data_IF_919823325791
#
_entry.id   IF_919823325791
#
_cell.length_a   1.000
_cell.length_b   1.000
_cell.length_c   1.000
_cell.angle_alpha   90.00
_cell.angle_beta   90.00
_cell.angle_gamma   90.00
#
_symmetry.space_group_name_H-M   'P 1'
#
loop_
_entity.id
_entity.type
_entity.pdbx_description
1 polymer ?
#
# COMPACT_ATOMS: atom_id res chain seq x y z
N UNK A 1 9.49 30.61 -1.95
CA UNK A 1 10.41 29.72 -1.98
C UNK A 1 10.28 28.38 -1.09
N UNK A 2 10.36 28.60 0.43
CA UNK A 2 10.17 27.60 1.69
C UNK A 2 9.16 26.94 1.55
N UNK A 3 7.97 27.58 0.98
CA UNK A 3 6.13 26.43 0.64
C UNK A 3 6.22 25.72 -0.27
N UNK A 4 6.90 25.91 -1.77
CA UNK A 4 7.30 25.81 -2.90
C UNK A 4 8.15 24.28 -2.70
N UNK A 5 9.61 24.52 -2.15
CA UNK A 5 10.29 23.24 -1.63
C UNK A 5 9.36 22.37 -0.90
N UNK A 6 8.70 23.06 -0.06
CA UNK A 6 7.91 21.86 0.77
C UNK A 6 7.03 21.33 0.21
N UNK A 7 5.94 21.89 -0.79
CA UNK A 7 5.24 21.35 -1.64
C UNK A 7 5.57 20.29 -2.65
N UNK A 8 7.29 20.65 -2.83
CA UNK A 8 7.99 19.68 -3.92
C UNK A 8 8.19 18.89 -3.08
N UNK A 9 8.44 18.63 -1.69
CA UNK A 9 9.26 17.85 -1.25
C UNK A 9 8.59 16.81 -1.02
N UNK A 10 7.00 17.61 -0.12
CA UNK A 10 5.92 16.99 -0.01
C UNK A 10 5.05 15.87 -0.98
N UNK A 11 5.36 16.67 -2.47
CA UNK A 11 5.61 15.97 -3.52
C UNK A 11 6.11 14.45 -3.85
N UNK A 12 7.41 14.94 -3.88
CA UNK A 12 8.73 14.08 -3.55
C UNK A 12 8.63 12.92 -2.39
N UNK A 13 7.81 12.95 -1.45
CA UNK A 13 8.19 12.18 -0.08
C UNK A 13 6.54 11.43 -0.72
N UNK A 14 5.63 12.20 -1.03
CA UNK A 14 4.23 11.05 -1.46
C UNK A 14 4.79 10.35 -2.27
N UNK A 15 6.26 10.12 -3.47
CA UNK A 15 6.54 9.31 -4.68
C UNK A 15 6.56 8.28 -3.94
N UNK A 16 7.38 8.00 -3.00
CA UNK A 16 8.23 6.93 -2.45
C UNK A 16 8.05 6.51 -1.56
N UNK A 17 6.53 6.58 -0.86
CA UNK A 17 6.15 6.11 0.55
C UNK A 17 5.07 4.84 -0.34
N UNK A 18 4.48 4.71 -1.78
CA UNK A 18 3.23 4.50 -2.42
C UNK A 18 3.51 3.03 -2.72
N UNK A 19 5.00 2.62 -3.13
CA UNK A 19 4.49 1.19 -4.02
C UNK A 19 5.21 0.13 -2.55
N UNK A 20 4.20 -0.61 -2.23
CA UNK A 20 4.63 -1.87 -1.81
C UNK A 20 4.63 -3.19 -2.25
N UNK A 21 5.30 -4.06 -1.28
CA UNK A 21 5.29 -5.65 -2.66
C UNK A 21 3.99 -6.22 -3.34
N UNK A 22 2.95 -5.87 -2.43
CA UNK A 22 1.26 -5.95 -2.95
C UNK A 22 1.64 -5.70 -4.25
N UNK A 23 1.71 -4.20 -4.59
CA UNK A 23 1.27 -3.62 -5.65
C UNK A 23 2.33 -3.79 -6.81
N UNK A 24 3.76 -4.49 -6.35
CA UNK A 24 4.73 -5.23 -7.17
C UNK A 24 4.17 -6.36 -8.01
N UNK A 25 3.68 -7.03 -6.82
CA UNK A 25 3.49 -8.85 -7.27
C UNK A 25 2.27 -8.64 -8.23
N UNK A 26 1.51 -8.28 -7.77
CA UNK A 26 0.16 -8.36 -8.03
C UNK A 26 0.21 -7.67 -9.77
N UNK A 27 0.80 -6.24 -9.90
CA UNK A 27 0.96 -5.80 -11.17
C UNK A 27 1.72 -7.22 -11.88
N UNK A 28 3.32 -7.52 -11.19
CA UNK A 28 3.81 -8.55 -11.86
C UNK A 28 3.20 -9.55 -12.40
N UNK A 29 2.59 -10.38 -11.73
CA UNK A 29 1.24 -11.51 -11.85
C UNK A 29 0.77 -11.33 -12.95
N UNK A 30 -0.17 -10.19 -12.92
CA UNK A 30 -0.93 -9.58 -13.74
C UNK A 30 -0.77 -9.07 -14.86
N UNK A 31 0.62 -8.72 -15.28
CA UNK A 31 1.30 -8.28 -16.78
C UNK A 31 1.90 -9.77 -16.78
N UNK A 32 2.35 -10.19 -16.27
CA UNK A 32 3.01 -12.03 -17.15
C UNK A 32 1.44 -12.93 -17.41
N UNK A 33 0.57 -12.69 -16.69
CA UNK A 33 -0.58 -13.86 -16.92
C UNK A 33 -1.68 -13.17 -18.55
N UNK A 34 -1.97 -12.30 -17.80
CA UNK A 34 -2.63 -11.37 -19.19
C UNK A 34 -2.50 -9.86 -19.68
N UNK A 35 -0.94 -10.13 -20.08
CA UNK A 35 -0.58 -8.90 -20.74
C UNK A 35 -1.24 -7.14 -20.04
N UNK A 36 -2.16 -6.76 -20.88
CA UNK A 36 -2.37 -5.42 -20.58
C UNK A 36 -3.69 -5.40 -19.80
N UNK A 37 -4.47 -6.42 -20.49
CA UNK A 37 -5.91 -6.12 -20.00
C UNK A 37 -6.32 -5.80 -18.69
N UNK A 38 -5.31 -6.27 -17.19
CA UNK A 38 -5.92 -5.42 -16.20
C UNK A 38 -5.20 -4.08 -15.93
N UNK A 39 -4.59 -3.52 -16.59
CA UNK A 39 -4.52 -2.00 -16.80
C UNK A 39 -5.46 -1.16 -16.16
N UNK A 40 -7.16 -1.54 -16.53
CA UNK A 40 -8.29 -0.69 -16.15
C UNK A 40 -8.25 -0.92 -14.24
N UNK A 41 -7.70 -2.11 -14.16
CA UNK A 41 -7.78 -2.50 -12.58
C UNK A 41 -6.49 -1.41 -11.72
N UNK A 42 -5.34 -1.09 -12.44
CA UNK A 42 -4.25 -0.08 -11.32
C UNK A 42 -5.63 1.38 -12.26
N UNK A 43 -5.66 1.33 -12.56
CA UNK A 43 -6.11 2.89 -12.93
C UNK A 43 -7.27 3.17 -12.04
N UNK A 44 -8.14 2.00 -11.83
CA UNK A 44 -9.28 2.52 -10.79
C UNK A 44 -9.17 2.28 -9.94
N UNK A 45 -7.73 1.70 -8.94
CA UNK A 45 -7.22 1.72 -7.55
C UNK A 45 -6.82 2.92 -7.49
N UNK A 46 -5.84 3.82 -8.57
CA UNK A 46 -4.91 4.71 -8.30
C UNK A 46 -6.19 6.01 -8.33
N UNK A 47 -7.10 5.76 -9.14
CA UNK A 47 -8.51 6.81 -9.17
C UNK A 47 -8.90 6.63 -7.67
N UNK A 48 -9.47 5.23 -6.92
CA UNK A 48 -9.85 5.16 -5.43
C UNK A 48 -9.17 5.71 -4.64
N UNK A 49 -7.61 5.40 -4.33
CA UNK A 49 -7.05 5.67 -3.78
C UNK A 49 -6.58 7.68 -3.84
N UNK A 50 -6.46 7.93 -5.09
CA UNK A 50 -6.65 9.46 -4.84
C UNK A 50 -7.63 10.60 -4.03
N UNK A 51 -9.37 9.87 -4.14
CA UNK A 51 -9.97 9.57 -3.71
C UNK A 51 -10.02 9.95 -1.91
N UNK A 52 -10.02 8.60 -1.43
CA UNK A 52 -9.93 8.07 0.04
C UNK A 52 -8.56 9.00 0.47
N UNK A 53 -7.47 9.26 -0.25
CA UNK A 53 -6.23 9.92 0.62
C UNK A 53 -6.52 11.51 0.75
N UNK A 54 -7.18 12.01 -0.21
CA UNK A 54 -7.82 13.02 -0.36
C UNK A 54 -8.93 13.93 0.52
N UNK A 55 -9.69 12.61 1.28
CA UNK A 55 -10.97 12.50 1.46
C UNK A 55 -10.33 12.93 3.13
N UNK A 56 -9.20 11.59 3.42
CA UNK A 56 -9.06 11.62 4.96
C UNK A 56 -7.61 12.57 5.43
N UNK A 57 -7.08 13.35 4.30
CA UNK A 57 -6.16 14.88 4.67
C UNK A 57 -7.52 15.92 5.15
N UNK A 58 -8.52 15.98 4.16
CA UNK A 58 -9.18 17.06 4.55
C UNK A 58 -10.65 16.62 5.69
N UNK A 59 -10.40 15.62 6.05
CA UNK A 59 -11.17 15.24 7.58
C UNK A 59 -10.09 15.85 8.40
N UNK A 60 -9.13 15.10 8.03
CA UNK A 60 -8.35 15.65 9.53
C UNK A 60 -8.20 17.15 9.51
N UNK A 61 -7.52 17.69 8.82
CA UNK A 61 -7.30 19.32 8.41
C UNK A 61 -8.66 19.77 9.11
N UNK A 62 -9.83 19.51 8.69
CA UNK A 62 -10.95 19.77 9.23
C UNK A 62 -11.34 19.64 10.23
N UNK A 63 -11.32 18.68 10.90
CA UNK A 63 -11.87 17.81 12.15
C UNK A 63 -11.16 17.99 12.97
N UNK A 64 -9.78 17.70 12.82
CA UNK A 64 -8.02 17.93 14.16
C UNK A 64 -8.15 16.56 14.56
N UNK A 65 -9.75 15.55 13.83
CA UNK A 65 -9.49 14.49 14.46
C UNK A 65 -9.07 13.35 13.37
N UNK A 66 -8.39 12.11 13.76
CA UNK A 66 -7.70 11.21 12.64
C UNK A 66 -9.06 10.03 12.68
N UNK A 67 -9.28 9.05 11.49
CA UNK A 67 -10.36 8.36 10.53
C UNK A 67 -10.58 7.72 12.50
N UNK A 68 -9.41 7.16 13.02
CA UNK A 68 -9.57 6.03 13.80
C UNK A 68 -10.01 6.50 15.05
N UNK A 69 -9.98 8.09 15.26
CA UNK A 69 -10.15 8.60 16.80
C UNK A 69 -11.70 8.83 16.28
N UNK A 70 -12.02 9.88 15.02
CA UNK A 70 -13.48 9.83 14.53
C UNK A 70 -14.40 8.90 14.83
N UNK A 71 -13.64 7.52 14.48
CA UNK A 71 -14.88 6.62 14.38
C UNK A 71 -15.13 6.03 15.69
N UNK A 72 -14.25 6.05 16.43
CA UNK A 72 -14.17 6.28 17.92
C UNK A 72 -15.19 6.51 18.44
N UNK A 73 -14.86 8.07 18.26
CA UNK A 73 -16.11 8.88 19.36
C UNK A 73 -17.30 8.92 18.43
N UNK A 74 -17.46 8.99 17.56
CA UNK A 74 -19.16 8.94 16.88
C UNK A 74 -19.67 7.66 17.15
N UNK A 75 -19.00 6.70 16.71
CA UNK A 75 -19.66 5.38 17.17
C UNK A 75 -19.69 4.75 18.77
N UNK A 76 -18.87 4.96 19.22
CA UNK A 76 -17.98 4.27 20.15
C UNK A 76 -17.58 3.44 19.84
N UNK A 77 -16.36 2.67 20.90
CA UNK A 77 -15.66 1.81 21.27
C UNK A 77 -16.09 0.51 20.63
N UNK A 78 -17.25 -0.29 20.72
CA UNK A 78 -17.26 -1.46 20.69
C UNK A 78 -18.09 -1.57 19.11
N UNK A 79 -18.22 -0.62 18.23
CA UNK A 79 -18.24 -0.42 16.91
C UNK A 79 -17.18 -0.50 16.05
N UNK A 80 -16.03 0.46 16.93
CA UNK A 80 -14.55 0.57 16.27
C UNK A 80 -14.13 -0.94 16.37
N UNK A 81 -14.11 -1.60 17.42
CA UNK A 81 -13.26 -2.84 17.36
C UNK A 81 -13.51 -3.45 16.03
N UNK A 82 -14.12 -3.82 15.59
CA UNK A 82 -14.64 -4.56 14.27
C UNK A 82 -13.65 -4.15 13.34
N UNK A 83 -13.56 -2.62 12.88
CA UNK A 83 -12.58 -2.07 12.24
C UNK A 83 -11.60 -2.42 12.23
N UNK A 84 -11.13 -1.99 13.70
CA UNK A 84 -9.65 -2.22 14.75
C UNK A 84 -9.17 -3.74 14.78
N UNK A 85 -9.90 -4.79 14.79
CA UNK A 85 -9.86 -6.60 14.43
C UNK A 85 -9.16 -6.67 13.18
N UNK A 86 -9.95 -6.11 12.18
CA UNK A 86 -9.69 -6.28 10.99
C UNK A 86 -8.90 -5.95 10.38
N UNK A 87 -8.08 -4.08 10.69
CA UNK A 87 -7.11 -3.61 10.34
C UNK A 87 -6.07 -4.17 10.91
N UNK A 88 -6.06 -4.99 12.28
CA UNK A 88 -4.75 -5.45 13.02
C UNK A 88 -4.32 -6.61 12.34
N UNK A 89 -5.17 -7.45 11.50
CA UNK A 89 -5.32 -8.48 11.00
C UNK A 89 -4.92 -8.63 9.59
N UNK A 90 -5.50 -7.45 8.85
CA UNK A 90 -4.55 -7.20 7.11
C UNK A 90 -3.20 -6.80 7.68
N UNK A 91 -2.80 -5.59 8.31
CA UNK A 91 -1.53 -5.18 8.50
C UNK A 91 -0.77 -6.47 9.31
N UNK A 92 -0.99 -7.29 9.97
CA UNK A 92 0.11 -8.32 10.12
C UNK A 92 0.43 -8.83 9.06
N UNK A 93 -0.73 -9.66 8.11
CA UNK A 93 -0.34 -10.43 6.58
C UNK A 93 0.77 -9.13 5.69
N UNK A 94 -0.24 -7.68 5.81
CA UNK A 94 0.76 -7.31 5.02
C UNK A 94 2.50 -6.99 5.29
N UNK A 95 2.35 -6.40 6.71
CA UNK A 95 3.71 -6.56 7.35
C UNK A 95 4.62 -7.71 7.17
N UNK A 96 4.04 -8.74 7.57
CA UNK A 96 4.75 -10.01 7.62
C UNK A 96 5.41 -10.37 5.78
N UNK A 97 4.11 -9.79 4.89
CA UNK A 97 4.59 -9.77 3.31
C UNK A 97 6.42 -9.15 3.06
N UNK A 98 6.01 -7.79 3.86
CA UNK A 98 6.88 -6.35 3.22
C UNK A 98 8.08 -7.07 3.84
N UNK A 99 8.46 -7.55 5.57
CA UNK A 99 9.47 -8.44 5.46
C UNK A 99 10.09 -9.24 4.80
N UNK A 100 9.13 -10.22 4.28
CA UNK A 100 9.57 -11.14 3.49
C UNK A 100 10.06 -10.92 2.29
N UNK A 101 9.38 -9.57 1.76
CA UNK A 101 10.13 -8.76 0.84
C UNK A 101 11.41 -8.34 0.19
N UNK A 102 11.50 -7.37 1.89
CA UNK A 102 13.26 -7.46 1.95
C UNK A 102 14.09 -8.31 2.42
N UNK A 103 13.89 -9.58 3.10
CA UNK A 103 14.18 -11.10 3.15
C UNK A 103 14.77 -11.37 1.82
N UNK A 104 13.64 -11.44 0.98
CA UNK A 104 13.72 -11.84 -0.08
C UNK A 104 14.95 -11.05 -1.32
N UNK A 105 14.80 -9.63 -0.87
CA UNK A 105 16.11 -8.61 -1.59
C UNK A 105 17.27 -9.16 -1.29
N UNK A 106 17.64 -9.15 0.39
CA UNK A 106 18.71 -9.87 1.11
C UNK A 106 19.24 -11.18 1.01
N UNK A 107 18.52 -12.17 0.76
CA UNK A 107 18.82 -13.55 -0.68
C UNK A 107 19.15 -13.11 -1.35
N UNK A 108 18.74 -12.38 -2.42
CA UNK A 108 19.33 -12.37 -3.79
C UNK A 108 20.37 -11.52 -3.88
N UNK A 109 20.63 -11.02 -2.65
CA UNK A 109 21.98 -9.79 -2.50
C UNK A 109 23.03 -10.95 -1.99
N UNK A 110 22.86 -11.84 -1.03
CA UNK A 110 23.79 -12.63 0.01
C UNK A 110 23.98 -14.28 -0.27
N UNK A 111 23.03 -14.39 -1.18
CA UNK A 111 22.83 -15.32 -0.89
C UNK A 111 22.39 -16.71 0.23
N UNK A 112 22.02 -15.44 0.95
CA UNK A 112 21.17 -16.76 2.36
C UNK A 112 20.31 -16.62 2.49
N UNK A 113 19.71 -18.04 2.54
CA UNK A 113 18.19 -17.70 2.41
C UNK A 113 17.51 -16.81 3.43
N UNK A 114 16.31 -16.54 2.96
CA UNK A 114 15.23 -15.29 3.39
C UNK A 114 14.81 -15.42 4.48
N UNK A 115 14.56 -16.47 5.21
CA UNK A 115 14.00 -16.81 6.35
C UNK A 115 14.89 -16.86 7.45
N UNK A 116 16.46 -16.32 6.97
CA UNK A 116 17.45 -15.96 8.15
C UNK A 116 17.36 -14.27 8.72
N UNK A 117 16.78 -13.84 7.15
CA UNK A 117 16.41 -12.17 7.23
C UNK A 117 15.31 -11.50 8.16
N UNK A 118 14.68 -12.66 8.21
CA UNK A 118 13.28 -11.93 8.64
C UNK A 118 13.65 -11.06 10.15
N UNK A 119 14.19 -11.51 11.68
CA UNK A 119 14.51 -11.26 12.53
C UNK A 119 15.44 -9.97 12.05
N UNK A 120 16.64 -10.10 12.04
CA UNK A 120 17.23 -8.99 11.29
C UNK A 120 16.82 -7.73 10.72
N UNK A 121 15.87 -8.12 9.51
CA UNK A 121 15.19 -6.54 9.01
C UNK A 121 14.06 -6.20 10.00
N UNK A 122 13.37 -7.24 10.56
CA UNK A 122 12.69 -6.82 11.71
C UNK A 122 13.25 -6.02 12.68
N UNK A 123 14.30 -6.56 13.60
CA UNK A 123 14.82 -5.33 13.68
C UNK A 123 15.75 -4.10 13.66
N UNK A 124 16.01 -4.25 12.42
CA UNK A 124 16.35 -2.82 11.56
C UNK A 124 15.10 -2.16 11.23
N UNK A 125 13.63 -2.33 11.34
CA UNK A 125 13.11 -1.81 11.24
C UNK A 125 12.48 -1.25 12.52
N UNK A 126 12.53 -2.02 13.84
CA UNK A 126 12.30 -1.49 15.03
C UNK A 126 13.43 -0.30 15.78
N UNK A 127 14.19 -0.60 15.10
CA UNK A 127 15.64 0.46 15.56
C UNK A 127 15.57 1.73 14.61
N UNK A 128 14.85 1.68 13.28
CA UNK A 128 14.23 2.93 13.04
C UNK A 128 13.63 3.47 13.12
N UNK A 129 12.52 2.79 13.83
CA UNK A 129 11.48 3.55 14.13
C UNK A 129 11.67 3.92 15.65
N UNK A 130 12.36 3.25 16.36
CA UNK A 130 12.89 3.42 18.10
C UNK A 130 13.55 5.06 17.75
N UNK A 131 14.33 5.08 17.10
CA UNK A 131 15.65 6.53 17.01
C UNK A 131 14.98 7.10 16.10
N UNK A 132 14.37 7.22 15.22
CA UNK A 132 14.03 8.13 14.14
C UNK A 132 13.24 8.81 14.39
N UNK A 133 12.54 9.47 13.98
CA UNK A 133 11.88 10.66 14.03
C UNK A 133 10.27 10.57 12.41
N UNK A 134 9.28 11.46 12.65
CA UNK A 134 8.44 10.94 11.57
C UNK A 134 8.45 11.22 10.43
N UNK A 135 8.99 12.68 10.56
CA UNK A 135 9.32 13.29 9.47
C UNK A 135 11.30 12.43 8.79
N UNK A 136 12.06 11.87 9.08
CA UNK A 136 12.82 11.73 9.10
C UNK A 136 12.35 10.04 8.10
N UNK A 137 11.82 8.83 8.44
CA UNK A 137 11.03 8.34 8.21
C UNK A 137 10.74 8.42 6.63
N UNK A 138 9.77 9.15 6.78
CA UNK A 138 8.61 9.62 5.29
C UNK A 138 10.19 9.90 4.17
N UNK A 139 10.62 10.70 4.61
CA UNK A 139 11.60 11.79 3.85
C UNK A 139 12.49 10.86 3.27
N UNK A 140 13.42 10.31 4.27
CA UNK A 140 14.19 9.09 4.12
C UNK A 140 13.70 7.94 2.86
N UNK A 141 12.65 7.42 3.19
CA UNK A 141 12.10 6.25 2.77
C UNK A 141 11.54 6.16 0.86
N UNK A 142 10.88 7.75 0.74
CA UNK A 142 10.63 8.06 -0.34
C UNK A 142 11.80 8.85 -1.44
N UNK A 143 12.35 9.53 -0.60
CA UNK A 143 13.92 9.53 -1.46
C UNK A 143 14.61 8.36 -2.15
N UNK A 144 14.63 7.31 -0.92
CA UNK A 144 15.07 6.20 -1.99
C UNK A 144 14.26 5.34 -2.66
N UNK A 145 13.01 5.78 -2.36
CA UNK A 145 11.66 5.26 -3.17
C UNK A 145 11.90 5.44 -4.37
N UNK A 146 12.20 6.61 -4.84
CA UNK A 146 12.62 7.31 -6.29
C UNK A 146 13.51 5.91 -7.38
N UNK A 147 13.98 5.01 -6.76
CA UNK A 147 14.90 4.16 -7.42
C UNK A 147 13.47 2.83 -7.98
N UNK A 148 12.27 3.05 -7.63
CA UNK A 148 11.32 2.32 -8.06
C UNK A 148 10.95 2.86 -9.74
N UNK A 149 11.33 4.29 -10.07
CA UNK A 149 11.51 4.57 -11.19
C UNK A 149 11.83 3.98 -12.43
N UNK A 150 12.96 3.03 -12.07
CA UNK A 150 13.38 2.39 -13.25
C UNK A 150 12.56 1.20 -13.94
N UNK A 151 11.29 0.97 -13.30
CA UNK A 151 10.24 0.11 -14.04
C UNK A 151 9.38 0.96 -14.60
N UNK A 152 9.34 2.51 -14.59
CA UNK A 152 8.44 3.08 -15.50
C UNK A 152 9.65 3.50 -17.01
N UNK A 153 11.20 3.47 -16.63
CA UNK A 153 12.50 4.08 -17.37
C UNK A 153 11.94 2.65 -18.22
N UNK A 154 11.95 1.39 -17.55
CA UNK A 154 12.12 0.33 -18.82
C UNK A 154 11.05 -0.09 -19.41
N UNK A 155 9.67 0.35 -18.82
CA UNK A 155 8.57 0.09 -19.55
C UNK A 155 8.37 1.46 -21.05
N UNK A 156 9.32 2.44 -20.89
CA UNK A 156 9.45 3.36 -22.10
C UNK A 156 10.39 2.30 -22.83
N UNK A 157 11.57 2.26 -22.19
CA UNK A 157 12.73 1.78 -22.88
C UNK A 157 12.03 0.12 -23.93
N UNK A 158 11.40 -0.79 -23.43
CA UNK A 158 10.51 -1.83 -23.87
C UNK A 158 10.26 -1.72 -25.58
N UNK A 159 9.54 -0.31 -25.39
CA UNK A 159 8.80 0.27 -26.42
C UNK A 159 7.20 -0.61 -26.80
N UNK A 160 6.57 -0.31 -26.08
CA UNK A 160 5.40 -1.16 -26.20
C UNK A 160 4.24 -0.63 -27.34
N UNK A 161 3.75 -1.60 -27.59
CA UNK A 161 2.38 -0.94 -28.48
C UNK A 161 1.69 -0.19 -28.11
N UNK A 162 2.03 1.24 -27.34
CA UNK A 162 0.66 1.92 -26.73
C UNK A 162 -0.32 1.96 -27.69
N UNK A 163 -1.04 1.70 -28.35
CA UNK A 163 -2.45 1.76 -29.05
C UNK A 163 -2.81 0.45 -28.12
N UNK A 164 -2.02 -1.17 -27.54
CA UNK A 164 -2.14 -2.18 -26.90
C UNK A 164 -2.72 -1.52 -25.67
N UNK A 165 -1.61 -1.19 -24.75
CA UNK A 165 -1.61 -0.47 -23.39
C UNK A 165 -2.68 0.54 -23.49
N UNK A 166 -3.12 1.31 -24.30
CA UNK A 166 -4.31 2.11 -23.99
C UNK A 166 -5.61 1.44 -24.20
N UNK A 167 -5.68 0.59 -24.97
CA UNK A 167 -6.51 -0.78 -24.85
C UNK A 167 -7.04 -1.34 -23.49
N UNK A 168 -5.57 -1.29 -23.01
CA UNK A 168 -5.89 -2.09 -21.73
C UNK A 168 -6.84 -1.40 -20.50
N UNK A 169 -6.83 -0.06 -20.73
CA UNK A 169 -7.25 0.83 -19.95
C UNK A 169 -9.24 1.07 -19.97
N UNK A 170 -9.70 0.17 -20.90
CA UNK A 170 -10.94 -0.32 -20.78
C UNK A 170 -11.35 -1.68 -20.73
N UNK A 171 -12.22 -2.21 -19.64
CA UNK A 171 -13.02 -2.93 -18.76
C UNK A 171 -12.42 -4.11 -20.01
N UNK A 172 -12.34 -5.33 -20.17
CA UNK A 172 -12.42 -6.59 -21.09
C UNK A 172 -12.79 -7.57 -20.14
N UNK A 173 -13.63 -8.21 -21.25
CA UNK A 173 -13.71 -9.62 -20.36
C UNK A 173 -12.41 -10.66 -20.87
N UNK A 174 -12.57 -11.79 -19.76
CA UNK A 174 -11.30 -12.46 -19.94
C UNK A 174 -11.71 -13.09 -21.13
N UNK A 175 -10.43 -13.67 -21.83
CA UNK A 175 -10.57 -15.17 -22.40
C UNK A 175 -10.75 -16.33 -22.65
N UNK A 176 -10.19 -16.69 -21.46
CA UNK A 176 -9.83 -17.97 -20.62
C UNK A 176 -9.80 -17.11 -18.84
N UNK A 177 -10.58 -18.43 -18.30
CA UNK A 177 -10.26 -18.53 -16.98
C UNK A 177 -10.17 -17.43 -16.02
N UNK A 178 -11.50 -16.94 -16.02
CA UNK A 178 -12.58 -15.93 -15.39
C UNK A 178 -11.80 -15.72 -14.57
N UNK A 179 -12.20 -16.57 -13.68
CA UNK A 179 -11.73 -16.50 -11.61
C UNK A 179 -10.02 -15.82 -11.30
N UNK A 180 -9.18 -16.39 -12.16
CA UNK A 180 -8.04 -16.33 -11.68
C UNK A 180 -7.87 -14.91 -12.63
N UNK A 181 -8.79 -13.95 -13.39
CA UNK A 181 -8.45 -12.68 -13.83
C UNK A 181 -9.37 -12.04 -13.40
N UNK A 182 -10.24 -12.23 -12.35
CA UNK A 182 -11.15 -11.44 -11.34
C UNK A 182 -10.37 -11.46 -10.16
N UNK A 183 -9.94 -12.04 -9.64
CA UNK A 183 -8.85 -12.27 -8.43
C UNK A 183 -7.72 -11.50 -8.67
N UNK A 184 -7.30 -11.36 -10.03
CA UNK A 184 -6.02 -10.45 -9.88
C UNK A 184 -6.42 -8.90 -9.86
N UNK A 185 -7.20 -8.99 -10.92
CA UNK A 185 -8.40 -7.81 -10.89
C UNK A 185 -8.66 -7.22 -9.68
N UNK A 186 -8.91 -8.11 -8.81
CA UNK A 186 -9.32 -8.12 -6.83
C UNK A 186 -7.96 -7.80 -6.08
N UNK A 187 -7.15 -8.40 -6.32
CA UNK A 187 -6.00 -8.25 -5.98
C UNK A 187 -5.23 -7.03 -6.28
N UNK A 188 -5.20 -6.58 -7.65
CA UNK A 188 -4.34 -5.36 -7.74
C UNK A 188 -5.26 -3.83 -7.22
N UNK A 189 -6.83 -4.35 -6.63
CA UNK A 189 -7.14 -3.38 -6.08
C UNK A 189 -7.58 -3.08 -4.52
N UNK A 190 -6.83 -4.24 -3.72
CA UNK A 190 -6.82 -4.41 -2.93
C UNK A 190 -5.13 -3.66 -2.18
N UNK A 191 -4.40 -3.80 -3.39
CA UNK A 191 -2.83 -4.00 -2.84
C UNK A 191 -2.84 -2.07 -3.56
N UNK A 192 -3.84 -1.41 -4.17
CA UNK A 192 -3.49 -0.28 -4.47
C UNK A 192 -4.63 0.62 -3.63
N UNK A 193 -5.63 0.13 -2.39
CA UNK A 193 -6.71 0.95 -1.68
C UNK A 193 -6.29 0.21 -0.46
N UNK A 194 -5.08 -0.22 0.06
CA UNK A 194 -4.64 -0.44 1.51
C UNK A 194 -5.57 0.27 2.41
N UNK A 195 -6.14 -0.49 3.48
CA UNK A 195 -6.96 0.63 4.71
C UNK A 195 -5.71 1.42 5.29
N UNK A 196 -4.63 1.23 5.52
CA UNK A 196 -3.36 1.66 6.54
C UNK A 196 -3.21 2.96 5.90
N UNK A 197 -2.87 2.66 4.46
CA UNK A 197 -2.87 4.31 3.64
C UNK A 197 -3.25 4.88 4.17
N UNK A 198 -4.75 5.14 4.09
CA UNK A 198 -5.28 6.46 3.85
C UNK A 198 -5.61 6.89 5.78
N UNK A 199 -5.32 5.75 7.01
CA UNK A 199 -5.26 6.12 8.18
C UNK A 199 -4.13 6.38 8.55
N UNK A 200 -3.22 6.17 8.22
CA UNK A 200 -1.58 6.59 8.05
C UNK A 200 -1.30 7.96 7.89
N UNK A 201 -1.82 8.51 6.85
CA UNK A 201 -2.07 9.79 6.44
C UNK A 201 -2.88 10.58 7.18
N UNK A 202 -4.19 10.11 7.27
CA UNK A 202 -4.83 10.92 8.00
C UNK A 202 -4.08 11.14 9.76
N UNK A 203 -3.20 10.34 10.37
CA UNK A 203 -2.82 10.09 11.27
C UNK A 203 -1.26 11.42 11.02
N UNK A 204 -0.37 11.32 10.34
CA UNK A 204 0.55 11.71 9.90
C UNK A 204 0.11 13.22 9.41
N UNK A 205 -1.33 13.81 8.79
CA UNK A 205 -1.59 15.10 9.02
C UNK A 205 -2.21 15.70 9.78
N UNK A 206 -2.50 14.96 11.38
CA UNK A 206 -2.75 15.56 12.35
C UNK A 206 -1.10 15.61 13.28
N UNK A 207 -0.37 15.28 12.77
CA UNK A 207 0.55 15.25 13.41
C UNK A 207 1.46 16.37 12.98
N UNK A 208 1.62 16.58 12.03
CA UNK A 208 1.76 17.58 11.15
C UNK A 208 1.03 18.96 11.70
N UNK A 209 -0.04 18.88 12.63
CA UNK A 209 -1.12 19.99 12.86
C UNK A 209 -1.80 20.59 11.11
N UNK A 210 -2.23 19.80 10.38
CA UNK A 210 -2.35 20.27 9.15
C UNK A 210 -4.26 21.28 9.81
N UNK A 211 -4.24 22.40 8.56
CA UNK A 211 -5.21 23.22 9.22
C UNK A 211 -6.38 23.22 7.64
N UNK A 212 -7.40 23.82 7.72
CA UNK A 212 -8.18 24.85 6.64
C UNK A 212 -7.19 24.85 5.44
N UNK A 213 -5.78 25.62 5.34
CA UNK A 213 -5.41 25.92 4.40
C UNK A 213 -4.38 25.07 4.01
N UNK A 214 -4.11 23.71 4.15
CA UNK A 214 -3.77 22.94 3.63
C UNK A 214 -4.68 21.95 2.84
N UNK A 215 -5.91 22.64 2.70
CA UNK A 215 -6.82 21.72 1.63
C UNK A 215 -6.20 21.57 0.34
N UNK A 216 -5.50 22.74 -0.22
CA UNK A 216 -4.91 22.58 -1.41
C UNK A 216 -3.98 21.99 -1.97
N UNK A 217 -2.80 21.61 -1.05
CA UNK A 217 -1.66 20.96 -0.74
C UNK A 217 -2.10 19.25 -0.56
N UNK A 218 -3.33 19.20 0.29
CA UNK A 218 -4.01 17.87 0.22
C UNK A 218 -4.42 17.22 -1.07
N UNK A 219 -5.21 18.42 -1.95
CA UNK A 219 -5.00 17.77 -3.04
C UNK A 219 -4.12 17.49 -3.57
N UNK A 220 -3.10 18.53 -4.02
CA UNK A 220 -1.76 18.50 -4.93
C UNK A 220 -1.09 16.68 -4.91
N UNK A 221 -0.96 16.41 -3.06
CA UNK A 221 -0.37 15.30 -2.41
C UNK A 221 -1.28 14.27 -3.18
N UNK A 222 -2.65 14.14 -2.55
CA UNK A 222 -3.38 13.23 -3.05
C UNK A 222 -3.38 12.64 -4.84
N UNK A 223 -3.63 13.90 -5.56
CA UNK A 223 -3.59 13.55 -7.13
C UNK A 223 -2.26 13.30 -7.56
N UNK A 224 -1.12 14.04 -7.41
CA UNK A 224 0.06 13.63 -7.88
C UNK A 224 1.06 12.72 -7.16
N UNK A 225 0.84 12.35 -6.03
CA UNK A 225 1.54 11.33 -5.09
C UNK A 225 0.93 10.04 -5.53
N UNK A 226 -0.08 10.07 -5.61
CA UNK A 226 -0.87 8.50 -6.03
C UNK A 226 -0.89 8.46 -7.58
N UNK A 227 -1.26 8.99 -8.07
CA UNK A 227 -0.97 8.69 -9.23
C UNK A 227 0.26 8.67 -9.97
N UNK A 228 1.54 8.97 -9.50
CA UNK A 228 2.95 8.75 -9.74
C UNK A 228 2.97 6.93 -9.09
N UNK A 229 2.50 6.59 -7.96
CA UNK A 229 2.35 5.24 -7.38
C UNK A 229 1.61 4.47 -8.58
N UNK A 230 0.50 4.96 -8.70
CA UNK A 230 -0.22 4.01 -9.97
C UNK A 230 0.77 3.97 -11.27
N UNK A 231 1.71 4.69 -11.93
CA UNK A 231 2.25 4.99 -13.32
C UNK A 231 3.47 4.04 -12.91
N UNK A 232 3.89 3.86 -11.37
CA UNK A 232 5.33 2.93 -11.12
C UNK A 232 4.23 1.43 -11.45
N UNK A 233 3.35 1.26 -11.05
CA UNK A 233 2.63 -0.27 -10.55
C UNK A 233 2.14 -0.61 -12.54
N UNK A 234 1.77 0.27 -13.12
CA UNK A 234 1.69 0.54 -14.78
C UNK A 234 3.29 -0.15 -14.90
N UNK A 235 3.70 0.78 -15.20
CA UNK A 235 5.59 0.30 -15.37
C UNK A 235 6.01 -1.10 -14.93
N UNK A 236 5.59 -1.78 -13.89
CA UNK A 236 6.05 -2.73 -13.44
C UNK A 236 4.70 -3.98 -14.49
N UNK A 237 3.46 -3.68 -14.48
CA UNK A 237 3.08 -4.57 -15.16
C UNK A 237 3.44 -4.60 -16.95
N UNK A 238 3.35 -3.35 -17.38
CA UNK A 238 4.57 -3.34 -18.64
C UNK A 238 5.53 -4.04 -19.06
N UNK A 239 6.67 -4.05 -18.08
CA UNK A 239 7.51 -4.63 -18.12
C UNK A 239 7.15 -6.43 -18.20
N UNK A 240 6.44 -6.58 -16.73
CA UNK A 240 6.09 -8.07 -16.26
C UNK A 240 5.40 -8.87 -17.90
N UNK A 241 4.54 -7.54 -18.52
CA UNK A 241 3.78 -8.00 -19.93
C UNK A 241 4.65 -8.40 -21.24
N UNK A 242 5.67 -7.83 -21.32
CA UNK A 242 6.76 -7.90 -22.37
C UNK A 242 8.02 -8.52 -21.74
N UNK A 243 8.49 -8.72 -20.59
CA UNK A 243 9.33 -9.70 -20.09
C UNK A 243 9.34 -11.36 -19.69
N UNK A 244 8.48 -11.07 -18.77
CA UNK A 244 7.88 -12.25 -18.39
C UNK A 244 7.37 -13.08 -19.42
N UNK A 245 6.20 -12.45 -19.77
CA UNK A 245 4.89 -13.16 -20.55
C UNK A 245 6.06 -13.44 -22.20
N UNK A 246 6.79 -12.57 -22.45
CA UNK A 246 7.73 -13.32 -23.68
C UNK A 246 8.80 -14.54 -23.18
N UNK A 247 9.38 -14.49 -22.25
CA UNK A 247 9.93 -15.56 -21.77
C UNK A 247 8.78 -16.98 -21.22
N UNK A 248 7.65 -17.31 -21.38
CA UNK A 248 6.45 -17.74 -21.44
C UNK A 248 6.42 -18.19 -20.05
N UNK A 249 6.64 -17.43 -18.76
CA UNK A 249 6.16 -17.11 -17.36
C UNK A 249 4.87 -16.65 -17.57
N UNK A 250 4.25 -17.14 -17.38
CA UNK A 250 2.72 -16.77 -16.92
C UNK A 250 2.65 -16.97 -15.93
N UNK A 251 2.91 -17.33 -15.21
CA UNK A 251 2.76 -17.12 -13.74
C UNK A 251 3.89 -17.26 -12.66
N UNK A 252 3.48 -15.82 -11.78
CA UNK A 252 4.93 -15.40 -11.05
C UNK A 252 5.09 -16.20 -9.60
N UNK A 253 5.63 -17.23 -9.78
CA UNK A 253 5.31 -18.65 -8.65
C UNK A 253 6.11 -18.08 -7.27
N UNK A 254 7.32 -17.17 -7.64
CA UNK A 254 8.49 -16.58 -6.73
C UNK A 254 9.08 -15.57 -7.23
N UNK A 255 9.44 -14.49 -5.84
CA UNK A 255 10.01 -13.40 -5.99
C UNK A 255 11.26 -13.54 -6.72
N UNK A 256 11.80 -14.53 -6.82
CA UNK A 256 13.13 -14.87 -7.21
C UNK A 256 13.14 -14.68 -8.99
N UNK A 257 11.88 -14.42 -9.38
CA UNK A 257 11.51 -14.54 -10.55
C UNK A 257 11.65 -13.23 -11.01
N UNK A 258 11.32 -11.94 -10.05
CA UNK A 258 11.58 -10.91 -10.04
C UNK A 258 12.50 -10.06 -11.08
N UNK A 259 13.78 -10.45 -11.13
CA UNK A 259 14.81 -9.77 -11.01
C UNK A 259 14.84 -10.23 -12.67
N UNK A 260 14.33 -11.03 -13.67
CA UNK A 260 14.29 -11.26 -15.28
C UNK A 260 13.47 -10.01 -15.42
N UNK A 261 12.58 -9.35 -14.51
CA UNK A 261 11.58 -8.12 -15.49
C UNK A 261 12.86 -7.27 -15.86
N UNK A 262 13.84 -6.73 -15.08
CA UNK A 262 14.62 -5.31 -15.46
C UNK A 262 16.03 -6.10 -15.86
N UNK A 263 16.75 -7.56 -16.08
CA UNK A 263 18.03 -7.60 -15.98
C UNK A 263 17.98 -7.43 -17.97
N UNK A 264 17.13 -7.91 -18.70
CA UNK A 264 16.87 -7.77 -20.17
C UNK A 264 16.95 -6.23 -20.66
N UNK A 265 16.81 -5.15 -19.70
CA UNK A 265 16.54 -4.15 -19.59
C UNK A 265 17.68 -3.25 -19.53
N UNK A 266 18.65 -3.31 -18.67
CA UNK A 266 19.39 -2.98 -18.01
C UNK A 266 20.82 -3.85 -17.61
N UNK A 267 20.78 -5.02 -18.02
CA UNK A 267 22.03 -5.84 -17.62
C UNK A 267 22.24 -6.19 -16.42
N UNK A 268 23.21 -6.15 -15.64
CA UNK A 268 24.16 -6.42 -14.42
C UNK A 268 22.81 -5.25 -13.59
N UNK A 269 22.77 -3.77 -14.03
CA UNK A 269 22.05 -2.57 -13.13
C UNK A 269 20.67 -2.99 -13.41
N UNK A 270 20.53 -4.08 -13.66
CA UNK A 270 19.03 -4.34 -13.78
C UNK A 270 18.45 -5.36 -12.57
N UNK A 271 19.39 -6.40 -12.03
CA UNK A 271 19.60 -6.97 -11.30
C UNK A 271 19.85 -5.92 -9.73
N UNK A 272 21.07 -5.10 -9.86
CA UNK A 272 20.65 -4.00 -8.64
C UNK A 272 19.88 -3.27 -8.15
N UNK A 273 18.96 -2.80 -9.80
CA UNK A 273 17.62 -2.04 -9.64
C UNK A 273 16.61 -2.27 -8.95
N UNK A 274 16.30 -3.86 -8.93
CA UNK A 274 15.39 -4.98 -8.91
C UNK A 274 15.70 -5.10 -7.06
N UNK A 275 17.18 -5.28 -7.07
CA UNK A 275 16.99 -5.86 -5.17
C UNK A 275 16.68 -4.24 -4.97
N UNK A 276 17.61 -3.01 -5.26
CA UNK A 276 17.16 -2.03 -4.80
C UNK A 276 16.05 -1.75 -3.80
N UNK A 277 15.23 -1.56 -5.24
CA UNK A 277 13.57 -1.33 -5.37
C UNK A 277 12.70 -2.35 -4.41
N UNK A 278 13.18 -3.42 -4.44
CA UNK A 278 12.69 -4.40 -3.47
C UNK A 278 12.45 -3.96 -1.99
N UNK A 279 13.79 -3.80 -1.90
CA UNK A 279 14.33 -4.02 0.17
C UNK A 279 14.07 -2.42 0.48
N UNK A 280 14.10 -1.59 -0.61
CA UNK A 280 13.45 0.04 0.01
C UNK A 280 12.06 0.02 -0.41
N UNK A 281 11.15 -0.25 -0.96
CA UNK A 281 9.78 -0.30 -1.07
C UNK A 281 9.19 -1.26 0.45
N UNK A 282 9.72 -2.57 0.05
CA UNK A 282 9.12 -3.22 1.39
C UNK A 282 9.57 -2.42 2.73
N UNK A 283 10.92 -1.96 3.10
CA UNK A 283 11.39 -1.73 4.24
C UNK A 283 10.49 -0.24 4.56
N UNK A 284 9.96 0.53 4.15
CA UNK A 284 9.16 1.58 3.60
C UNK A 284 7.90 1.44 4.22
N UNK A 285 7.33 0.18 3.56
CA UNK A 285 5.68 -0.31 3.51
C UNK A 285 5.90 -0.96 5.65
N UNK A 286 7.09 -1.55 5.58
CA UNK A 286 7.28 -1.88 6.97
C UNK A 286 7.05 -1.11 8.57
N UNK A 287 7.57 0.40 7.89
CA UNK A 287 8.25 1.42 8.75
C UNK A 287 6.76 1.90 9.19
N UNK A 288 6.08 2.02 7.54
CA UNK A 288 4.85 2.90 7.89
C UNK A 288 3.50 2.08 8.39
N UNK A 289 3.44 0.75 8.17
CA UNK A 289 2.52 -0.50 8.93
C UNK A 289 2.86 -0.30 10.44
N UNK A 290 4.02 -0.64 10.55
CA UNK A 290 4.52 -0.64 12.29
C UNK A 290 3.87 0.33 12.84
N UNK A 291 4.14 1.78 12.12
CA UNK A 291 3.63 3.04 12.72
C UNK A 291 1.79 3.21 12.92
N UNK A 292 1.53 3.15 11.62
CA UNK A 292 -0.02 2.94 11.96
C UNK A 292 -1.10 1.99 12.34
N UNK A 293 -0.02 0.69 12.91
CA UNK A 293 -0.93 -0.09 13.76
C UNK A 293 -0.86 -0.05 15.25
N UNK A 294 0.54 0.98 15.80
CA UNK A 294 0.92 1.60 17.01
C UNK A 294 -0.23 3.20 16.92
N UNK A 295 -0.61 3.86 15.94
CA UNK A 295 -1.13 4.40 15.62
C UNK A 295 -2.92 4.16 16.05
N UNK A 296 -3.49 3.12 15.37
CA UNK A 296 -4.87 2.39 15.51
C UNK A 296 -5.23 2.33 16.67
N UNK A 297 -4.22 1.43 17.34
CA UNK A 297 -4.52 1.03 18.65
C UNK A 297 -4.73 2.18 19.46
N UNK A 298 -3.42 2.97 19.70
CA UNK A 298 -3.21 4.41 20.64
C UNK A 298 -4.64 5.33 20.78
N UNK A 299 -5.13 5.33 19.24
CA UNK A 299 -6.17 6.12 19.08
C UNK A 299 -7.72 5.42 19.33
N UNK A 300 -7.72 4.07 19.41
CA UNK A 300 -8.92 2.82 19.46
C UNK A 300 -8.65 3.35 21.02
N UNK A 301 -7.74 3.02 21.99
CA UNK A 301 -7.99 2.93 23.22
C UNK A 301 -7.80 4.14 24.36
N UNK A 302 -7.65 5.40 23.56
CA UNK A 302 -7.30 6.45 24.22
C UNK A 302 -6.40 6.71 24.65
N UNK A 303 -5.30 6.21 24.45
CA UNK A 303 -4.08 6.43 24.92
C UNK A 303 -3.06 8.05 24.34
N UNK A 304 -2.39 8.32 24.94
CA UNK A 304 -1.28 9.57 24.36
C UNK A 304 -1.06 8.27 23.06
N UNK A 305 -0.41 9.31 21.55
CA UNK A 305 0.37 8.80 20.66
C UNK A 305 1.36 10.14 20.01
N UNK A 306 2.12 9.74 19.27
CA UNK A 306 2.94 10.93 18.66
C UNK A 306 4.35 9.81 18.11
N UNK A 307 4.81 9.64 17.20
CA UNK A 307 6.08 9.66 16.90
C UNK A 307 7.31 10.27 17.01
N UNK A 308 6.52 11.42 17.47
CA UNK A 308 7.88 12.54 17.74
C UNK A 308 8.11 12.90 19.36
N UNK A 309 6.73 11.84 20.06
CA UNK A 309 7.14 11.62 21.44
C UNK A 309 7.86 10.39 21.68
N UNK A 310 9.07 10.97 23.44
CA UNK A 310 10.67 9.87 23.20
C UNK A 310 9.76 8.48 23.65
N UNK A 311 10.21 7.28 23.47
CA UNK A 311 9.77 6.41 23.71
C UNK A 311 9.74 5.99 25.31
N UNK A 312 10.10 6.67 25.83
CA UNK A 312 10.35 6.40 27.34
C UNK A 312 8.58 7.14 27.89
N UNK A 313 8.63 8.05 27.28
CA UNK A 313 7.46 9.04 27.44
C UNK A 313 6.01 8.07 26.91
N UNK A 314 5.82 7.62 26.35
CA UNK A 314 4.76 6.36 25.96
C UNK A 314 5.23 4.97 25.62
N UNK A 315 5.06 4.29 26.58
CA UNK A 315 5.41 3.35 26.45
C UNK A 315 4.77 1.91 25.58
N UNK A 316 3.16 2.54 26.00
CA UNK A 316 2.71 1.89 24.99
C UNK A 316 2.33 2.12 23.56
N UNK A 317 2.24 3.16 22.83
CA UNK A 317 2.39 3.23 22.09
C UNK A 317 4.32 2.40 21.06
N UNK A 318 4.88 2.62 21.84
CA UNK A 318 6.35 2.16 21.48
C UNK A 318 6.51 0.75 21.52
N UNK A 319 5.56 0.24 22.59
CA UNK A 319 5.25 -1.52 23.22
C UNK A 319 4.34 -2.16 21.80
N UNK A 320 3.45 -1.52 21.24
CA UNK A 320 2.85 -1.89 20.27
C UNK A 320 3.46 -2.09 18.40
N UNK A 321 4.35 -1.28 18.48
CA UNK A 321 4.96 -1.62 17.11
C UNK A 321 6.02 -2.68 16.94
N UNK A 322 6.77 -2.40 18.56
CA UNK A 322 7.75 -3.52 18.81
C UNK A 322 6.99 -5.35 19.01
N UNK A 323 5.84 -4.87 19.69
CA UNK A 323 5.59 -6.36 19.50
C UNK A 323 5.07 -6.95 18.35
N UNK A 324 4.36 -6.09 17.44
CA UNK A 324 3.78 -6.17 16.06
C UNK A 324 4.95 -6.83 15.52
N UNK A 325 5.92 -5.47 15.02
CA UNK A 325 7.58 -6.18 14.11
C UNK A 325 7.92 -6.97 14.41
N UNK A 326 8.05 -7.68 16.11
CA UNK A 326 8.43 -9.35 16.15
C UNK A 326 7.24 -10.47 15.88
N UNK A 327 6.18 -10.30 15.45
CA UNK A 327 4.99 -11.05 14.90
C UNK A 327 5.38 -11.34 13.90
N UNK A 328 5.22 -9.93 13.12
CA UNK A 328 4.77 -10.00 11.80
C UNK A 328 6.24 -10.77 11.00
N UNK A 329 7.27 -10.93 11.76
CA UNK A 329 8.67 -11.56 11.42
C UNK A 329 8.59 -12.76 11.67
N UNK A 330 7.64 -13.62 12.25
CA UNK A 330 7.51 -15.45 12.88
C UNK A 330 7.14 -16.13 11.45
N UNK A 331 6.24 -15.80 10.63
CA UNK A 331 5.86 -16.33 9.39
C UNK A 331 6.85 -16.54 8.69
N UNK A 332 7.63 -15.50 8.41
CA UNK A 332 8.72 -15.43 7.39
C UNK A 332 10.08 -16.36 8.12
N UNK A 333 10.44 -16.09 9.11
CA UNK A 333 11.29 -16.92 10.19
C UNK A 333 10.99 -18.35 9.50
N UNK A 334 9.57 -18.54 9.67
CA UNK A 334 9.74 -20.03 9.91
C UNK A 334 9.35 -20.80 8.27
N UNK A 335 10.06 -19.81 7.53
CA UNK A 335 9.74 -19.87 5.83
C UNK A 335 8.54 -20.30 4.92
N UNK A 336 7.72 -19.33 5.45
CA UNK A 336 6.48 -19.01 5.07
C UNK A 336 6.56 -18.38 3.35
N UNK A 337 6.07 -18.99 2.66
CA UNK A 337 5.94 -18.08 1.31
C UNK A 337 5.81 -16.44 1.18
N UNK A 338 7.04 -16.05 1.25
CA UNK A 338 6.48 -14.28 0.53
C UNK A 338 5.41 -13.76 0.20
N UNK A 339 5.63 -14.40 -1.02
CA UNK A 339 4.74 -14.10 -2.26
C UNK A 339 3.54 -14.36 -2.75
N UNK A 340 3.04 -15.48 -1.69
CA UNK A 340 1.56 -16.49 -1.39
C UNK A 340 1.10 -15.28 -0.46
N UNK A 341 2.34 -15.26 0.84
CA UNK A 341 1.33 -14.48 1.89
C UNK A 341 0.82 -13.01 1.67
N UNK A 342 1.46 -12.40 0.34
CA UNK A 342 1.44 -10.88 -0.08
C UNK A 342 0.37 -10.97 -1.22
N UNK A 343 -0.06 -12.22 -2.15
CA UNK A 343 -1.30 -12.36 -2.64
C UNK A 343 -2.45 -12.63 -2.03
N UNK A 344 -2.61 -13.27 -0.88
CA UNK A 344 -3.92 -13.70 0.09
C UNK A 344 -3.66 -12.36 0.80
N UNK A 345 -2.77 -11.29 1.41
CA UNK A 345 -3.21 -10.76 1.74
C UNK A 345 -3.68 -9.47 1.22
N UNK A 346 -3.80 -9.41 -0.38
CA UNK A 346 -4.09 -8.24 -1.08
C UNK A 346 -5.38 -8.61 -1.23
N UNK A 347 -5.66 -10.28 -1.09
CA UNK A 347 -7.60 -10.03 -1.64
C UNK A 347 -7.89 -10.05 0.04
N UNK A 348 -7.36 -10.39 1.36
CA UNK A 348 -8.01 -10.28 2.37
C UNK A 348 -8.16 -8.34 2.23
N UNK A 349 -7.53 -7.46 2.37
CA UNK A 349 -7.22 -6.38 2.58
C UNK A 349 -8.44 -5.75 1.92
N UNK A 350 -8.38 -5.79 0.54
CA UNK A 350 -9.79 -5.79 -0.23
C UNK A 350 -11.22 -6.18 0.11
N UNK A 351 -11.26 -7.12 1.08
CA UNK A 351 -12.73 -7.73 1.59
C UNK A 351 -12.76 -7.17 2.53
N UNK A 352 -11.75 -6.48 3.54
CA UNK A 352 -11.80 -5.74 5.00
C UNK A 352 -12.31 -4.05 4.42
N UNK A 353 -12.00 -3.74 3.60
CA UNK A 353 -12.39 -2.07 3.00
C UNK A 353 -13.67 -1.83 3.22
N UNK A 354 -14.43 -2.92 3.12
CA UNK A 354 -15.85 -1.95 3.83
C UNK A 354 -16.56 -1.82 4.93
N UNK A 355 -15.39 -2.35 6.13
CA UNK A 355 -15.72 -1.83 7.42
C UNK A 355 -14.76 -1.18 7.77
N UNK A 356 -13.97 -0.50 7.17
CA UNK A 356 -13.06 0.95 7.38
C UNK A 356 -13.43 2.15 6.93
N UNK A 357 -13.59 1.78 5.15
CA UNK A 357 -14.40 2.67 4.53
C UNK A 357 -15.82 3.34 4.53
N UNK A 358 -16.82 2.54 4.85
CA UNK A 358 -18.36 2.62 5.56
C UNK A 358 -18.37 3.92 6.64
N UNK A 359 -17.47 2.82 8.02
CA UNK A 359 -17.42 4.49 8.71
C UNK A 359 -16.88 5.83 8.56
N UNK A 360 -16.10 5.49 8.21
CA UNK A 360 -15.55 7.03 7.64
C UNK A 360 -16.06 7.75 6.16
N UNK A 361 -17.44 7.01 5.75
CA UNK A 361 -17.74 7.76 4.36
C UNK A 361 -19.18 8.78 5.49
N UNK A 362 -19.42 7.83 6.17
CA UNK A 362 -20.52 8.46 7.15
C UNK A 362 -20.01 9.59 8.32
N UNK A 363 -18.55 9.45 8.65
CA UNK A 363 -17.32 10.64 9.39
C UNK A 363 -17.98 12.25 8.54
N UNK A 364 -17.18 11.64 6.97
CA UNK A 364 -17.43 12.85 5.78
C UNK A 364 -18.82 13.25 5.35
N UNK A 365 -19.49 13.06 5.72
CA UNK A 365 -20.84 13.49 5.50
C UNK A 365 -21.44 14.24 7.05
N UNK A 366 -21.17 14.03 8.03
CA UNK A 366 -21.50 14.51 9.20
C UNK A 366 -21.14 15.49 9.45
N UNK A 367 -21.99 16.85 9.18
CA UNK A 367 -21.72 18.30 9.53
C UNK A 367 -21.33 18.79 11.15
N UNK A 368 -21.18 17.66 11.93
CA UNK A 368 -20.66 18.10 13.26
C UNK A 368 -18.59 18.20 13.08
N UNK A 369 -18.12 17.21 12.01
CA UNK A 369 -17.15 17.36 11.85
C UNK A 369 -16.54 18.13 10.88
N UNK A 370 -17.18 17.92 9.95
CA UNK A 370 -16.60 18.57 8.40
C UNK A 370 -17.03 19.89 8.12
N UNK A 371 -18.35 20.26 8.96
CA UNK A 371 -19.01 21.71 8.19
C UNK A 371 -19.34 21.84 6.72
N UNK A 372 -19.01 22.70 6.10
CA UNK A 372 -19.58 23.02 4.99
C UNK A 372 -18.48 22.09 3.71
N UNK A 373 -17.12 21.24 4.45
CA UNK A 373 -16.33 20.22 3.78
C UNK A 373 -16.55 19.21 3.49
N UNK A 374 -17.43 18.56 3.79
CA UNK A 374 -18.97 17.41 3.49
C UNK A 374 -18.33 16.92 2.06
N UNK A 375 -18.37 16.04 1.92
CA UNK A 375 -18.52 14.99 0.52
C UNK A 375 -19.82 15.39 -0.58
N UNK A 376 -19.04 15.96 -1.66
CA UNK A 376 -20.17 15.95 -2.96
C UNK A 376 -20.22 14.65 -3.48
N UNK A 377 -21.53 14.42 -4.46
CA UNK A 377 -22.15 13.13 -4.51
C UNK A 377 -20.74 12.34 -5.68
N UNK A 378 -19.74 12.91 -6.01
CA UNK A 378 -18.95 12.46 -6.93
C UNK A 378 -18.05 11.60 -6.09
N UNK A 379 -17.97 12.13 -4.71
CA UNK A 379 -16.74 11.39 -4.02
C UNK A 379 -17.64 10.89 -2.85
N UNK A 380 -19.00 10.59 -2.77
CA UNK A 380 -19.65 9.49 -2.54
C UNK A 380 -20.27 8.37 -3.21
N UNK A 381 -20.09 8.46 -4.80
CA UNK A 381 -20.31 7.84 -5.84
C UNK A 381 -18.80 7.00 -5.65
N UNK A 382 -17.90 7.54 -5.49
CA UNK A 382 -16.73 6.60 -5.61
C UNK A 382 -16.61 6.13 -4.72
N UNK A 383 -16.96 6.15 -3.64
CA UNK A 383 -16.87 5.74 -2.04
C UNK A 383 -17.93 4.46 -2.16
N UNK A 384 -18.75 4.71 -2.81
CA UNK A 384 -19.50 3.41 -2.93
C UNK A 384 -19.13 2.51 -3.87
N UNK A 385 -18.57 2.69 -4.78
CA UNK A 385 -17.65 2.21 -6.04
C UNK A 385 -16.73 1.49 -5.31
N UNK A 386 -15.96 2.29 -4.55
CA UNK A 386 -14.62 1.12 -3.60
C UNK A 386 -15.91 0.01 -2.41
N UNK A 387 -16.39 0.15 -2.23
CA UNK A 387 -17.76 -0.60 -1.04
C UNK A 387 -17.92 -1.53 -2.03
N UNK A 388 -18.55 -1.40 -2.90
CA UNK A 388 -19.21 -2.47 -3.98
C UNK A 388 -18.41 -3.50 -4.54
N UNK A 389 -16.76 -2.53 -4.72
CA UNK A 389 -16.13 -3.24 -5.44
C UNK A 389 -15.90 -4.60 -4.33
N UNK A 390 -15.27 -3.68 -2.70
CA UNK A 390 -14.73 -4.39 -1.82
C UNK A 390 -15.60 -5.73 -1.03
N UNK A 391 -17.35 -5.37 -1.47
CA UNK A 391 -18.40 -6.55 -1.30
C UNK A 391 -18.28 -7.27 -2.31
N UNK A 392 -17.92 -7.69 -3.33
CA UNK A 392 -17.98 -8.58 -4.62
C UNK A 392 -16.22 -9.08 -4.42
N UNK A 393 -15.07 -8.43 -3.91
CA UNK A 393 -14.16 -8.86 -3.54
C UNK A 393 -14.34 -10.27 -2.41
N UNK A 394 -14.42 -9.57 -1.34
CA UNK A 394 -14.78 -10.76 -0.54
C UNK A 394 -16.02 -11.68 -0.80
N UNK A 395 -17.00 -11.25 -1.40
CA UNK A 395 -18.18 -12.72 -1.74
C UNK A 395 -16.84 -13.56 -2.82
N UNK A 396 -16.06 -12.95 -3.55
CA UNK A 396 -15.67 -13.79 -4.80
C UNK A 396 -14.22 -14.57 -4.48
N UNK A 397 -13.23 -13.24 -3.58
CA UNK A 397 -11.97 -14.16 -3.70
C UNK A 397 -11.76 -15.20 -2.65
N UNK A 398 -12.79 -15.11 -1.53
CA UNK A 398 -12.82 -15.78 -0.66
C UNK A 398 -13.12 -17.45 -0.78
N UNK A 399 -14.17 -17.69 -1.52
CA UNK A 399 -14.49 -18.82 -1.60
C UNK A 399 -13.56 -19.70 -3.26
N UNK A 400 -12.93 -18.70 -4.02
CA UNK A 400 -12.21 -19.00 -4.96
C UNK A 400 -10.50 -19.56 -4.45
N UNK A 401 -10.27 -19.29 -3.28
CA UNK A 401 -8.82 -19.32 -2.40
C UNK A 401 -9.22 -20.67 -1.61
N UNK A 402 -10.25 -20.48 -1.10
CA UNK A 402 -10.43 -21.84 0.03
C UNK A 402 -11.11 -23.16 -0.79
N UNK A 403 -12.17 -22.60 -2.02
CA UNK A 403 -12.27 -24.76 -2.77
C UNK A 403 -10.95 -24.54 -3.69
N UNK A 404 -10.54 -23.57 -4.15
CA UNK A 404 -9.47 -23.95 -5.09
C UNK A 404 -8.25 -24.41 -5.20
N UNK A 405 -8.03 -24.73 -3.91
CA UNK A 405 -6.83 -24.97 -3.27
C UNK A 405 -6.02 -26.17 -3.96
N UNK A 406 -5.12 -25.79 -4.75
CA UNK A 406 -3.78 -26.34 -5.30
C UNK A 406 -3.38 -25.60 -6.73
#
# INVERSE_FOLDING_TARGET
MKKLLEISLGIVTSVGGFLEVGSMATAAQAGATFGFQLIWAILLGTICIIFLVEMAGRFAAVSGHTIADGIRERFGFNAFLWPLLATLLVNFMVMSAEIGGVSIAAELATGIGFQWWALPVAFLAWLFLWKGTFGFIEKGVAILGLVTLCFVVGAVMLEPDWRQVAAGAVPSLPGHDAASYWFMAVSILGASISPYLFMFYSSGAVEDHWDKTYLGTNRAIAGLGMSFGGTISLGVLIVAALVLGAHGINQVNDYHQLPLMLIPIFGFWGFVLLVASLAIACFGATLEIGLQQAYLVAQGFGWTWGEDLKPRNDPAFCGVYTLSLLLTAIPIALGLDPLKLTIFSMAVTAASLPLTVVPFLILLNDERYVGEHGNGMISNAAVILIVALGFVLAVVSIPLQILGGS
#
